data_IF_008780739238
#
_entry.id   IF_008780739238
#
_cell.length_a   1.000
_cell.length_b   1.000
_cell.length_c   1.000
_cell.angle_alpha   90.00
_cell.angle_beta   90.00
_cell.angle_gamma   90.00
#
_symmetry.space_group_name_H-M   'P 1'
#
loop_
_entity.id
_entity.type
_entity.pdbx_description
1 polymer ?
#
# COMPACT_ATOMS: atom_id res chain seq x y z
N UNK A 1 -0.26 -14.86 -2.86
CA UNK A 1 -1.65 -14.02 -3.52
C UNK A 1 -2.51 -14.76 -3.42
N UNK A 2 -2.92 -15.67 -2.44
CA UNK A 2 -3.69 -17.06 -1.89
C UNK A 2 -3.93 -16.54 -0.13
N UNK A 3 -3.50 -16.38 0.62
CA UNK A 3 -3.19 -15.87 1.98
C UNK A 3 -3.95 -14.49 2.49
N UNK A 4 -4.42 -13.91 2.05
CA UNK A 4 -4.58 -12.66 2.65
C UNK A 4 -6.23 -12.01 1.90
N UNK A 5 -7.26 -12.24 2.47
CA UNK A 5 -8.37 -12.46 2.37
C UNK A 5 -8.78 -10.84 1.89
N UNK A 6 -8.04 -9.71 2.82
CA UNK A 6 -8.76 -8.26 2.71
C UNK A 6 -7.76 -7.48 1.51
N UNK A 7 -8.32 -6.83 1.15
CA UNK A 7 -7.87 -6.22 0.09
C UNK A 7 -6.76 -4.78 0.34
N UNK A 8 -7.09 -4.64 1.95
CA UNK A 8 -6.28 -3.71 2.09
C UNK A 8 -4.67 -3.82 2.32
N UNK A 9 -4.79 -5.03 3.07
CA UNK A 9 -3.70 -6.35 2.88
C UNK A 9 -2.52 -6.41 1.92
N UNK A 10 -3.60 -7.00 1.13
CA UNK A 10 -3.25 -7.01 -0.56
C UNK A 10 -2.34 -5.93 -0.85
N UNK A 11 -3.52 -4.89 -1.15
CA UNK A 11 -2.60 -3.83 -1.72
C UNK A 11 -1.16 -2.90 -0.62
N UNK A 12 -1.55 -3.24 0.57
CA UNK A 12 -0.20 -2.84 1.25
C UNK A 12 0.89 -3.19 0.72
N UNK A 13 1.20 -4.48 0.98
CA UNK A 13 1.83 -5.63 0.10
C UNK A 13 2.36 -5.30 -0.91
N UNK A 14 1.58 -5.55 -1.91
CA UNK A 14 1.72 -5.22 -3.00
C UNK A 14 2.33 -3.47 -3.49
N UNK A 15 1.87 -2.58 -2.56
CA UNK A 15 2.28 -1.22 -2.73
C UNK A 15 4.06 -1.23 -2.02
N UNK A 16 4.47 -1.58 -1.46
CA UNK A 16 5.23 -1.86 -0.30
C UNK A 16 6.61 -2.73 -1.18
N UNK A 17 5.97 -3.62 -2.15
CA UNK A 17 6.65 -4.54 -2.92
C UNK A 17 7.38 -3.80 -4.37
N UNK A 18 6.45 -2.96 -5.00
CA UNK A 18 6.12 -1.97 -5.90
C UNK A 18 7.41 -0.78 -5.95
N UNK A 19 7.54 -0.23 -4.49
CA UNK A 19 8.30 0.94 -4.50
C UNK A 19 9.53 0.47 -4.06
N UNK A 20 9.70 -0.94 -3.36
CA UNK A 20 11.40 -1.15 -2.82
C UNK A 20 11.97 -1.73 -4.30
N UNK A 21 10.81 -2.76 -5.06
CA UNK A 21 11.54 -2.94 -6.37
C UNK A 21 11.63 -2.24 -7.55
N UNK A 22 10.59 -1.17 -7.68
CA UNK A 22 11.43 0.17 -8.72
C UNK A 22 12.31 0.98 -7.91
N UNK A 23 12.45 1.34 -6.94
CA UNK A 23 13.98 1.77 -6.39
C UNK A 23 14.97 0.90 -6.18
N UNK A 24 15.22 0.05 -6.57
CA UNK A 24 16.46 -1.47 -6.69
C UNK A 24 16.56 -1.27 -7.54
N UNK A 25 15.71 -0.90 -8.54
CA UNK A 25 15.94 -0.95 -10.22
C UNK A 25 16.44 0.39 -10.99
N UNK A 26 15.91 1.16 -10.56
CA UNK A 26 15.58 2.66 -10.39
C UNK A 26 17.83 2.80 -10.06
N UNK A 27 17.85 2.57 -9.01
CA UNK A 27 19.15 2.64 -8.05
C UNK A 27 20.36 2.14 -8.59
N UNK A 28 20.12 0.43 -9.25
CA UNK A 28 20.91 -0.21 -9.85
C UNK A 28 21.54 0.21 -11.47
N UNK A 29 20.14 0.92 -12.54
CA UNK A 29 20.61 1.88 -13.06
C UNK A 29 21.14 2.70 -13.41
N UNK A 30 21.05 3.84 -11.93
CA UNK A 30 21.81 4.72 -11.81
C UNK A 30 23.07 4.69 -11.82
N UNK A 31 23.44 3.55 -11.44
CA UNK A 31 24.69 3.49 -11.24
C UNK A 31 25.28 3.02 -11.76
N UNK A 32 25.06 2.50 -13.07
CA UNK A 32 25.04 1.79 -14.38
C UNK A 32 25.35 2.90 -15.70
N UNK A 33 24.40 4.01 -14.98
CA UNK A 33 23.95 4.89 -16.26
C UNK A 33 25.02 5.81 -16.17
N UNK A 34 25.58 6.17 -14.95
CA UNK A 34 26.58 7.81 -14.39
C UNK A 34 26.01 8.72 -14.51
N UNK A 35 26.89 9.93 -14.46
CA UNK A 35 26.06 11.27 -14.12
C UNK A 35 25.82 11.52 -16.01
N UNK A 36 24.75 11.05 -16.29
CA UNK A 36 23.84 11.18 -17.57
C UNK A 36 22.69 12.23 -17.32
N UNK A 37 22.18 12.35 -18.24
CA UNK A 37 20.45 13.11 -18.78
C UNK A 37 19.90 11.72 -18.46
N UNK A 38 20.69 10.75 -18.70
CA UNK A 38 19.52 9.43 -18.30
C UNK A 38 18.71 9.02 -16.42
N UNK A 39 19.83 9.39 -16.25
CA UNK A 39 19.68 9.34 -14.51
C UNK A 39 19.00 10.31 -13.77
N UNK A 40 18.79 11.83 -14.72
CA UNK A 40 18.05 12.67 -14.22
C UNK A 40 16.69 12.04 -14.79
N UNK A 41 16.22 11.26 -16.01
CA UNK A 41 14.75 11.03 -16.01
C UNK A 41 14.25 9.43 -14.73
N UNK A 42 15.49 8.90 -14.60
CA UNK A 42 15.50 8.09 -13.97
C UNK A 42 14.73 8.03 -12.22
N UNK A 43 15.79 9.46 -12.33
CA UNK A 43 14.97 10.07 -10.62
C UNK A 43 13.69 10.32 -10.92
N UNK A 44 13.34 11.39 -11.86
CA UNK A 44 11.91 12.15 -11.95
C UNK A 44 10.64 10.77 -11.81
N UNK A 45 11.29 10.03 -12.78
CA UNK A 45 10.26 8.33 -12.81
C UNK A 45 10.16 8.27 -11.53
N UNK A 46 11.29 7.89 -10.32
CA UNK A 46 11.36 7.43 -9.54
C UNK A 46 10.55 8.26 -8.38
N UNK A 47 10.63 9.57 -8.56
CA UNK A 47 9.90 10.66 -7.75
C UNK A 47 8.12 10.47 -8.25
N UNK A 48 8.19 10.38 -9.16
CA UNK A 48 6.27 10.10 -9.88
C UNK A 48 5.91 9.11 -9.52
N UNK A 49 6.56 7.87 -9.18
CA UNK A 49 6.36 6.46 -8.49
C UNK A 49 5.53 7.04 -7.01
N UNK A 50 6.94 7.64 -6.30
CA UNK A 50 6.73 7.77 -4.77
C UNK A 50 5.32 8.78 -4.49
N UNK A 51 4.90 9.54 -5.40
CA UNK A 51 4.03 10.48 -5.25
C UNK A 51 2.77 9.27 -5.87
N UNK A 52 2.72 8.50 -6.88
CA UNK A 52 1.79 8.11 -7.17
C UNK A 52 1.21 6.80 -6.49
N UNK A 53 1.89 6.53 -5.48
CA UNK A 53 1.74 5.29 -4.10
C UNK A 53 0.44 5.97 -3.18
N UNK A 54 1.24 7.27 -2.48
CA UNK A 54 0.03 7.58 -1.46
C UNK A 54 -1.20 8.02 -2.25
N UNK A 55 -1.40 8.11 -3.74
CA UNK A 55 -2.40 8.70 -4.49
C UNK A 55 -3.19 7.64 -4.69
N UNK A 56 -2.74 6.33 -5.41
CA UNK A 56 -2.76 5.00 -5.31
C UNK A 56 -3.88 4.37 -4.04
N UNK A 57 -2.90 4.46 -3.05
CA UNK A 57 -3.79 4.10 -1.77
C UNK A 57 -4.65 5.23 -1.34
N UNK A 58 -5.01 5.93 -1.71
CA UNK A 58 -6.17 7.20 -1.46
C UNK A 58 -7.49 6.73 -2.19
N UNK A 59 -7.00 6.03 -3.47
CA UNK A 59 -8.18 6.38 -4.64
C UNK A 59 -8.36 4.58 -4.52
N UNK A 60 -7.79 3.35 -3.79
CA UNK A 60 -8.08 2.62 -3.36
C UNK A 60 -9.13 2.53 -2.22
N UNK A 61 -8.60 2.95 -1.49
CA UNK A 61 -9.16 3.20 -0.32
C UNK A 61 -11.00 3.68 -0.20
N UNK A 62 -10.86 4.84 -1.15
CA UNK A 62 -12.08 5.59 -1.43
C UNK A 62 -12.75 4.50 -2.74
N UNK A 63 -12.36 4.38 -3.65
CA UNK A 63 -13.11 2.57 -4.02
C UNK A 63 -13.77 1.58 -3.32
N UNK A 64 -12.81 1.41 -2.54
CA UNK A 64 -13.19 0.06 -1.97
C UNK A 64 -14.12 0.18 -1.07
N UNK A 65 -13.78 1.78 -0.20
CA UNK A 65 -15.27 1.88 0.56
C UNK A 65 -16.69 2.78 -0.32
N UNK A 66 -16.61 2.93 -1.10
CA UNK A 66 -17.47 3.12 -2.22
C UNK A 66 -18.00 1.97 -2.76
N UNK A 67 -17.15 0.48 -2.97
CA UNK A 67 -17.76 -0.60 -3.32
C UNK A 67 -18.18 -1.92 -2.28
N UNK A 68 -18.45 -1.19 -1.29
CA UNK A 68 -19.11 -1.74 0.08
C UNK A 68 -18.08 -2.81 0.74
N UNK A 69 -17.10 -2.56 0.28
CA UNK A 69 -16.11 -3.89 1.09
C UNK A 69 -15.39 -3.15 2.10
N UNK A 70 -15.85 -3.30 3.45
CA UNK A 70 -15.50 -2.63 4.65
C UNK A 70 -13.80 -3.44 4.88
N UNK A 71 -13.35 -2.46 5.49
CA UNK A 71 -12.00 -2.84 6.27
C UNK A 71 -12.01 -4.35 7.22
N UNK A 72 -11.31 -5.37 6.87
CA UNK A 72 -11.52 -6.37 8.46
C UNK A 72 -11.20 -5.58 9.52
N UNK A 73 -10.26 -5.14 9.18
CA UNK A 73 -9.53 -4.18 10.99
C UNK A 73 -11.35 -3.39 11.99
N UNK A 74 -12.02 -2.96 11.18
CA UNK A 74 -13.12 -2.96 11.97
C UNK A 74 -13.80 -3.57 12.13
N UNK A 75 -13.93 -5.09 11.49
CA UNK A 75 -14.48 -6.11 12.34
C UNK A 75 -13.62 -6.33 13.79
N UNK A 76 -13.00 -6.78 12.78
CA UNK A 76 -12.28 -7.34 14.47
C UNK A 76 -12.24 -6.34 16.03
N UNK A 77 -12.31 -4.98 15.89
CA UNK A 77 -12.84 -4.15 16.58
C UNK A 77 -14.27 -4.34 17.41
N UNK A 78 -15.09 -4.19 16.27
CA UNK A 78 -16.37 -4.57 16.65
C UNK A 78 -16.54 -5.86 17.78
N UNK A 79 -16.40 -6.52 17.17
CA UNK A 79 -16.30 -8.25 17.59
C UNK A 79 -15.21 -7.86 18.98
N UNK A 80 -14.61 -7.42 19.48
CA UNK A 80 -13.23 -7.01 20.59
C UNK A 80 -14.38 -6.02 21.62
N UNK A 81 -14.83 -4.86 21.05
CA UNK A 81 -15.90 -4.26 22.08
C UNK A 81 -17.09 -4.78 22.19
N UNK A 82 -17.77 -5.82 21.37
CA UNK A 82 -19.03 -6.51 21.87
C UNK A 82 -18.78 -7.69 22.71
N UNK A 83 -18.17 -8.53 22.74
CA UNK A 83 -16.91 -9.27 23.77
C UNK A 83 -16.73 -8.64 25.06
N UNK A 84 -16.11 -7.31 25.01
CA UNK A 84 -16.34 -6.74 26.03
C UNK A 84 -17.04 -5.96 26.57
N UNK A 85 -18.10 -6.16 26.03
CA UNK A 85 -19.49 -5.55 26.11
C UNK A 85 -20.19 -6.45 27.19
N UNK A 86 -20.02 -7.93 26.78
CA UNK A 86 -20.97 -9.15 27.72
C UNK A 86 -19.93 -9.72 28.46
N UNK A 87 -18.92 -9.32 28.09
CA UNK A 87 -17.87 -10.03 29.86
C UNK A 87 -18.41 -8.85 30.94
N UNK A 88 -18.58 -7.62 30.64
CA UNK A 88 -18.77 -6.49 31.89
C UNK A 88 -19.93 -6.38 32.31
N UNK A 89 -20.99 -7.51 31.93
CA UNK A 89 -22.26 -7.91 32.53
C UNK A 89 -22.31 -8.79 33.50
N UNK A 90 -22.53 -8.47 35.26
CA UNK A 90 -23.00 -9.15 35.71
C UNK A 90 -24.45 -9.68 36.34
#
# INVERSE_FOLDING_TARGET
MIRFPDVYARSHAAGVIDTGGAYLILLGLALQAGFSLITVKLVLIGLLLFFTCPTATHALVKAALAGGLEPLCRELGADETADLADEAAP
#
